data_IF_414496065437
#
_entry.id   IF_414496065437
#
_cell.length_a   1.000
_cell.length_b   1.000
_cell.length_c   1.000
_cell.angle_alpha   90.00
_cell.angle_beta   90.00
_cell.angle_gamma   90.00
#
_symmetry.space_group_name_H-M   'P 1'
#
loop_
_entity.id
_entity.type
_entity.pdbx_description
1 polymer ?
#
# COMPACT_ATOMS: atom_id res chain seq x y z
N UNK A 1 17.60 -16.18 -0.08
CA UNK A 1 18.22 -14.86 0.29
C UNK A 1 18.04 -14.66 1.90
N UNK A 2 18.81 -13.56 2.39
CA UNK A 2 18.59 -13.31 3.86
C UNK A 2 18.77 -11.71 3.78
N UNK A 3 17.36 -11.06 4.11
CA UNK A 3 16.89 -9.96 3.95
C UNK A 3 16.91 -9.46 5.65
N UNK A 4 17.65 -8.07 4.94
CA UNK A 4 17.63 -7.57 6.77
C UNK A 4 17.02 -5.76 6.42
N UNK A 5 15.63 -5.90 6.91
CA UNK A 5 14.59 -4.52 6.34
C UNK A 5 14.75 -3.68 7.89
N UNK A 6 14.45 -2.47 7.81
CA UNK A 6 14.50 -1.86 8.70
C UNK A 6 13.48 -0.51 8.17
N UNK A 7 12.44 -0.67 8.79
CA UNK A 7 10.96 -0.17 8.28
C UNK A 7 9.92 0.53 9.39
N UNK A 8 8.95 1.00 9.27
CA UNK A 8 8.14 1.43 9.96
C UNK A 8 7.35 0.89 10.70
N UNK A 9 6.47 -0.08 10.04
CA UNK A 9 5.82 -1.16 11.28
C UNK A 9 5.62 -2.33 10.08
N UNK A 10 5.19 -3.48 11.15
CA UNK A 10 4.80 -4.89 10.19
C UNK A 10 3.70 -5.07 11.20
N UNK A 11 3.90 -4.97 12.31
CA UNK A 11 3.61 -5.26 13.92
C UNK A 11 2.15 -4.28 13.74
N UNK A 12 2.06 -3.36 13.40
CA UNK A 12 0.19 -2.75 13.23
C UNK A 12 -0.15 -2.49 12.11
N UNK A 13 -1.18 -2.91 11.75
CA UNK A 13 -2.23 -2.48 10.24
C UNK A 13 -3.07 -0.95 10.92
N UNK A 14 -2.67 -0.56 12.36
CA UNK A 14 -3.84 0.97 12.45
C UNK A 14 -2.85 1.62 11.74
N UNK A 15 -4.06 2.21 10.87
CA UNK A 15 -4.13 3.50 10.37
C UNK A 15 -3.18 3.89 9.46
N UNK A 16 -2.26 2.59 8.74
CA UNK A 16 -1.20 2.41 7.60
C UNK A 16 -1.46 1.12 6.92
N UNK A 17 -1.26 1.62 5.72
CA UNK A 17 -1.00 0.37 4.65
C UNK A 17 0.17 -0.20 4.84
N UNK A 18 1.40 -0.12 5.08
CA UNK A 18 2.81 -0.56 5.03
C UNK A 18 2.55 -1.70 5.65
N UNK A 19 1.86 -2.24 6.79
CA UNK A 19 1.55 -3.72 7.61
C UNK A 19 0.94 -4.51 6.59
N UNK A 20 0.05 -3.91 5.72
CA UNK A 20 -0.61 -4.88 4.67
C UNK A 20 0.37 -5.41 3.79
N UNK A 21 0.89 -4.30 3.44
CA UNK A 21 2.04 -4.84 2.05
C UNK A 21 2.77 -5.62 2.65
N UNK A 22 3.62 -5.49 3.34
CA UNK A 22 5.28 -6.23 4.21
C UNK A 22 4.76 -7.30 4.31
N UNK A 23 3.41 -7.74 5.07
CA UNK A 23 2.60 -8.86 6.02
C UNK A 23 2.56 -10.01 4.57
N UNK A 24 1.53 -9.15 3.26
CA UNK A 24 2.01 -10.14 2.24
C UNK A 24 3.29 -10.33 1.69
N UNK A 25 4.21 -9.98 1.03
CA UNK A 25 5.27 -9.89 0.35
C UNK A 25 6.20 -10.79 1.19
N UNK A 26 6.57 -10.55 2.66
CA UNK A 26 7.33 -11.19 3.46
C UNK A 26 6.74 -12.95 3.65
N UNK A 27 5.19 -13.03 3.42
CA UNK A 27 5.09 -14.35 3.52
C UNK A 27 4.91 -15.11 1.75
N UNK A 28 4.81 -13.98 1.16
CA UNK A 28 5.51 -14.74 -0.41
C UNK A 28 6.84 -15.09 -0.45
N UNK A 29 7.77 -14.28 0.12
CA UNK A 29 9.22 -14.46 0.08
C UNK A 29 9.54 -15.65 0.83
N UNK A 30 9.15 -15.72 2.22
CA UNK A 30 9.29 -16.90 2.73
C UNK A 30 9.20 -18.43 2.21
N UNK A 31 8.05 -18.68 1.22
CA UNK A 31 7.56 -19.38 0.51
C UNK A 31 8.04 -19.80 -0.32
N UNK A 32 9.20 -18.40 -1.22
CA UNK A 32 10.60 -19.12 -2.21
C UNK A 32 11.35 -19.11 -1.00
N UNK A 33 11.25 -19.47 -0.20
CA UNK A 33 12.52 -19.59 0.67
C UNK A 33 13.55 -18.81 0.93
N UNK A 34 13.16 -17.21 1.32
CA UNK A 34 13.76 -16.18 1.75
C UNK A 34 13.69 -15.88 3.24
N UNK A 35 14.66 -15.86 3.95
CA UNK A 35 14.63 -15.37 5.59
C UNK A 35 14.83 -13.47 5.37
N UNK A 36 13.32 -13.56 6.31
CA UNK A 36 13.17 -12.13 6.88
C UNK A 36 13.80 -11.63 8.33
N UNK A 37 14.16 -10.68 8.44
CA UNK A 37 14.49 -10.60 9.79
C UNK A 37 13.92 -8.42 9.64
N UNK A 38 12.54 -8.10 10.26
CA UNK A 38 12.18 -6.78 9.85
C UNK A 38 12.72 -6.03 11.40
N UNK A 39 13.33 -4.80 11.35
CA UNK A 39 13.08 -4.19 12.41
C UNK A 39 12.48 -3.21 12.74
N UNK A 40 11.73 -3.42 13.73
CA UNK A 40 10.84 -2.12 13.69
C UNK A 40 10.84 -1.38 15.44
N UNK A 41 10.81 0.03 15.22
CA UNK A 41 10.60 0.56 16.14
C UNK A 41 9.59 0.74 17.04
N UNK A 42 8.93 0.09 18.71
CA UNK A 42 8.46 -0.18 19.29
C UNK A 42 8.10 1.54 19.37
N UNK A 43 6.91 2.19 18.75
CA UNK A 43 6.46 3.35 18.88
C UNK A 43 4.95 3.23 19.28
N UNK A 44 4.57 3.96 20.76
CA UNK A 44 3.95 4.13 21.63
C UNK A 44 2.13 3.83 20.44
N UNK A 45 2.15 4.48 19.73
CA UNK A 45 0.86 4.53 18.28
C UNK A 45 0.77 3.32 17.86
N UNK A 46 1.80 2.40 17.33
CA UNK A 46 1.43 1.48 17.15
C UNK A 46 1.67 -0.10 18.04
N UNK A 47 2.19 0.13 19.28
CA UNK A 47 2.46 -0.37 20.41
C UNK A 47 1.25 -0.96 20.72
N UNK A 48 0.25 -0.10 21.21
CA UNK A 48 -1.07 -0.10 21.31
C UNK A 48 -2.31 -1.02 20.18
N UNK A 49 -1.94 -1.14 19.63
CA UNK A 49 -3.04 -1.47 18.39
C UNK A 49 -1.90 -2.76 17.66
N UNK A 50 -1.47 -3.18 18.13
CA UNK A 50 -0.39 -4.57 17.62
C UNK A 50 -1.05 -5.69 16.99
N UNK A 51 -1.65 -5.96 15.87
CA UNK A 51 -2.09 -7.52 15.67
C UNK A 51 -1.59 -8.24 14.91
N UNK A 52 -0.40 -8.36 15.21
CA UNK A 52 0.58 -9.12 14.82
C UNK A 52 1.91 -9.34 15.72
N UNK A 53 2.12 -10.33 15.91
CA UNK A 53 3.58 -10.79 16.90
C UNK A 53 4.57 -11.36 16.49
N UNK A 54 4.37 -11.99 15.26
CA UNK A 54 5.12 -13.30 14.76
C UNK A 54 5.36 -12.84 13.43
N UNK A 55 6.36 -12.60 12.66
CA UNK A 55 6.61 -12.62 11.06
C UNK A 55 6.88 -13.65 10.57
N UNK A 56 6.02 -14.74 9.69
CA UNK A 56 5.99 -15.66 9.11
C UNK A 56 7.12 -15.85 8.29
N UNK A 57 7.36 -16.98 8.20
CA UNK A 57 8.84 -17.08 7.59
C UNK A 57 10.29 -16.33 7.83
N UNK A 58 9.99 -15.39 9.14
CA UNK A 58 11.32 -14.52 9.10
C UNK A 58 11.41 -14.47 10.83
N UNK A 59 11.58 -13.33 10.98
CA UNK A 59 11.90 -12.26 12.80
C UNK A 59 11.71 -11.29 13.22
N UNK A 60 10.65 -10.81 13.07
CA UNK A 60 10.10 -9.57 14.08
C UNK A 60 10.98 -9.17 15.15
N UNK A 61 11.86 -7.87 14.88
CA UNK A 61 13.04 -6.97 16.17
C UNK A 61 12.38 -6.18 16.09
N UNK A 62 11.17 -5.97 17.42
CA UNK A 62 11.37 -4.65 17.83
C UNK A 62 12.32 -4.15 18.74
N UNK A 63 12.24 -2.88 18.90
CA UNK A 63 13.12 -2.02 19.49
C UNK A 63 12.86 -0.68 19.99
N UNK A 64 13.49 -0.64 21.27
CA UNK A 64 12.74 0.80 21.69
C UNK A 64 13.70 1.90 21.44
N UNK A 65 15.10 1.27 21.85
CA UNK A 65 16.34 2.22 21.19
C UNK A 65 17.20 2.25 20.24
N UNK A 66 17.71 2.64 19.69
CA UNK A 66 18.38 2.33 18.66
C UNK A 66 20.03 1.89 18.84
N UNK A 67 20.38 2.79 19.92
CA UNK A 67 21.53 1.96 20.45
C UNK A 67 21.78 0.92 21.02
N UNK A 68 20.73 0.10 21.84
CA UNK A 68 20.60 -1.24 22.14
C UNK A 68 20.00 -2.20 21.19
N UNK A 69 19.51 -1.99 19.67
CA UNK A 69 19.54 -2.80 18.99
C UNK A 69 20.46 -2.78 18.04
N UNK A 70 21.57 -1.73 18.24
CA UNK A 70 22.50 -1.83 16.97
C UNK A 70 23.39 -2.75 16.90
N UNK A 71 23.77 -3.58 17.87
CA UNK A 71 24.73 -4.71 18.36
C UNK A 71 24.31 -6.18 17.27
N UNK A 72 22.44 -6.21 17.70
CA UNK A 72 21.98 -7.10 16.91
C UNK A 72 22.00 -7.06 15.55
N UNK A 73 21.34 -5.73 15.18
CA UNK A 73 21.63 -5.02 13.68
C UNK A 73 22.26 -5.37 13.00
N UNK A 74 23.58 -4.95 13.55
CA UNK A 74 24.82 -5.48 12.82
C UNK A 74 25.09 -7.14 12.40
N UNK A 75 24.92 -7.86 13.72
CA UNK A 75 24.80 -9.12 13.08
C UNK A 75 24.27 -9.48 12.24
N UNK A 76 22.77 -9.65 12.33
CA UNK A 76 22.50 -9.76 10.99
C UNK A 76 22.36 -9.41 9.91
N UNK A 77 23.31 -7.90 10.16
CA UNK A 77 23.91 -7.56 8.38
C UNK A 77 25.03 -8.12 7.99
N UNK A 78 25.80 -9.11 8.58
CA UNK A 78 27.26 -9.90 8.84
C UNK A 78 27.01 -10.95 7.29
N UNK A 79 26.19 -11.70 7.48
CA UNK A 79 25.03 -12.69 5.68
C UNK A 79 24.06 -11.65 5.68
N UNK A 80 24.24 -10.83 5.08
CA UNK A 80 22.43 -10.55 4.70
C UNK A 80 22.89 -10.11 3.24
N UNK A 81 22.26 -11.17 2.39
CA UNK A 81 21.72 -10.95 1.11
C UNK A 81 21.62 -9.67 0.54
N UNK A 82 20.70 -8.67 1.39
CA UNK A 82 19.92 -7.67 0.87
C UNK A 82 19.27 -6.92 2.49
N UNK A 83 20.54 -6.16 2.44
CA UNK A 83 19.88 -4.59 3.41
C UNK A 83 19.35 -3.68 2.88
N UNK A 84 17.76 -3.72 3.57
CA UNK A 84 16.68 -2.43 3.14
C UNK A 84 16.78 -1.48 4.39
N UNK A 85 16.77 -0.48 3.44
CA UNK A 85 15.70 0.89 4.67
C UNK A 85 14.68 1.62 3.84
N UNK A 86 13.35 1.43 4.73
CA UNK A 86 12.24 2.10 4.04
C UNK A 86 12.16 3.45 4.48
N UNK A 87 11.02 4.32 3.71
CA UNK A 87 10.63 5.30 3.82
C UNK A 87 9.85 5.27 5.62
N UNK A 88 9.59 6.35 6.08
CA UNK A 88 9.13 6.37 7.32
C UNK A 88 9.75 5.47 8.65
N UNK A 89 10.73 4.41 7.98
CA UNK A 89 11.65 3.95 8.98
C UNK A 89 11.82 5.21 10.60
N UNK A 90 11.39 5.21 11.51
CA UNK A 90 12.10 6.25 12.66
C UNK A 90 13.58 6.37 12.92
N UNK A 91 14.17 5.87 12.67
CA UNK A 91 15.76 5.74 12.74
C UNK A 91 15.86 5.64 11.39
N UNK A 92 15.56 5.85 10.23
CA UNK A 92 16.14 5.77 8.78
C UNK A 92 17.05 6.35 8.63
N UNK A 93 17.60 7.42 8.99
CA UNK A 93 19.47 8.18 8.92
C UNK A 93 20.13 7.26 9.04
N UNK A 94 20.24 6.78 10.37
CA UNK A 94 21.63 5.79 11.32
C UNK A 94 21.34 4.50 10.72
N UNK A 95 19.84 4.13 10.35
CA UNK A 95 19.75 2.72 9.53
C UNK A 95 20.36 3.03 8.50
N UNK A 96 20.56 3.69 7.34
CA UNK A 96 20.84 4.05 6.28
C UNK A 96 22.06 3.75 6.22
N UNK A 97 22.69 4.89 7.60
CA UNK A 97 24.43 4.66 7.76
C UNK A 97 24.76 3.31 8.22
N UNK A 98 24.25 2.60 9.13
CA UNK A 98 24.42 1.52 9.30
C UNK A 98 24.43 0.18 8.06
N UNK A 99 23.54 0.33 6.89
CA UNK A 99 23.41 -0.27 5.66
C UNK A 99 24.60 -0.11 5.05
N UNK A 100 25.02 1.01 4.72
CA UNK A 100 25.65 1.55 3.56
C UNK A 100 27.05 1.43 4.25
N UNK A 101 27.23 1.16 4.84
CA UNK A 101 28.68 0.42 5.82
C UNK A 101 28.87 -0.92 6.46
N UNK A 102 27.76 -1.67 6.00
CA UNK A 102 27.67 -2.75 6.01
C UNK A 102 27.66 -3.99 4.86
N UNK A 103 28.78 -5.40 5.11
CA UNK A 103 29.27 -5.95 4.01
C UNK A 103 28.02 -6.68 3.61
N UNK A 104 26.95 -6.33 3.72
CA UNK A 104 25.55 -6.90 2.85
C UNK A 104 25.95 -6.76 1.19
N UNK A 105 25.56 -8.01 0.57
CA UNK A 105 25.85 -7.38 -0.72
C UNK A 105 24.76 -6.64 -1.72
N UNK A 106 23.69 -6.55 -1.40
CA UNK A 106 22.80 -5.31 -2.03
C UNK A 106 22.20 -4.32 -0.97
N UNK A 107 22.36 -3.25 -1.06
CA UNK A 107 21.69 -2.37 -0.44
C UNK A 107 20.52 -1.45 -1.06
N UNK A 108 19.67 -1.45 -0.02
CA UNK A 108 18.75 -0.78 -0.74
C UNK A 108 17.89 -0.03 -0.28
N UNK A 109 17.09 0.73 -0.74
CA UNK A 109 16.23 1.79 -0.06
C UNK A 109 14.63 1.64 -1.36
N UNK A 110 13.71 1.85 -0.31
CA UNK A 110 12.43 1.16 -0.87
C UNK A 110 11.56 2.34 0.24
N UNK A 111 11.02 3.32 -0.55
CA UNK A 111 10.09 4.70 -0.61
C UNK A 111 8.93 4.45 -0.85
N UNK A 112 7.50 3.96 -0.25
CA UNK A 112 6.26 3.33 0.25
C UNK A 112 5.68 4.36 0.14
N UNK A 113 5.83 5.50 -0.76
CA UNK A 113 5.60 6.76 -0.55
C UNK A 113 5.84 8.04 -1.18
N UNK A 114 6.69 7.61 -2.71
CA UNK A 114 7.00 8.16 -2.95
C UNK A 114 6.95 9.88 -3.58
N UNK A 115 5.24 10.04 -3.78
CA UNK A 115 4.89 11.03 -4.51
C UNK A 115 4.89 11.60 -3.13
N UNK A 116 4.38 11.43 -2.09
CA UNK A 116 5.01 12.10 -1.14
C UNK A 116 6.00 12.48 -0.26
N UNK A 117 7.01 12.02 -0.71
CA UNK A 117 8.41 12.12 -0.65
C UNK A 117 8.94 13.46 -1.44
N UNK A 118 8.50 13.43 -2.88
CA UNK A 118 8.86 14.09 -3.61
C UNK A 118 7.98 16.05 -3.93
N UNK A 119 6.68 15.14 -3.29
CA UNK A 119 6.20 16.84 -2.78
C UNK A 119 6.56 17.67 -1.80
N UNK A 120 7.50 16.85 -0.59
CA UNK A 120 7.66 17.69 0.61
C UNK A 120 9.13 18.43 -0.08
N UNK A 121 9.92 17.30 -0.99
CA UNK A 121 10.93 18.04 -1.91
C UNK A 121 10.81 18.70 -2.42
N UNK A 122 9.78 19.28 -3.15
CA UNK A 122 9.42 20.27 -4.09
C UNK A 122 9.07 21.37 -3.53
N UNK A 123 8.17 21.18 -2.30
CA UNK A 123 8.07 22.70 -1.54
C UNK A 123 9.12 22.83 -0.59
N UNK A 124 10.60 22.07 -0.56
CA UNK A 124 11.39 22.63 0.24
C UNK A 124 11.66 22.41 2.04
N UNK A 125 10.80 20.82 1.75
CA UNK A 125 11.07 20.20 3.12
C UNK A 125 12.17 19.38 3.31
N UNK A 126 11.77 19.30 4.29
CA UNK A 126 13.04 17.97 4.96
C UNK A 126 12.22 16.72 4.90
N UNK A 127 13.07 15.70 4.40
CA UNK A 127 12.43 13.99 4.83
C UNK A 127 13.16 13.63 5.42
N UNK A 128 13.14 13.15 7.05
CA UNK A 128 13.15 12.73 7.91
C UNK A 128 13.93 11.47 7.60
N UNK A 129 13.46 10.59 6.56
CA UNK A 129 14.21 9.73 6.35
C UNK A 129 15.07 9.41 4.95
N UNK A 130 15.46 10.49 4.54
CA UNK A 130 16.41 10.76 3.32
C UNK A 130 17.67 11.37 4.40
N UNK A 131 18.57 11.27 4.01
CA UNK A 131 20.21 11.86 4.56
C UNK A 131 20.42 12.70 3.33
N UNK A 132 21.79 13.36 4.15
CA UNK A 132 21.92 14.90 3.08
C UNK A 132 23.08 13.90 1.98
N UNK A 133 22.71 12.93 1.68
CA UNK A 133 23.41 12.42 0.63
C UNK A 133 22.39 11.71 -0.60
N UNK A 134 21.61 11.85 -0.21
CA UNK A 134 20.08 11.21 -0.86
C UNK A 134 19.96 9.90 -1.04
N UNK A 135 20.05 9.29 -2.39
CA UNK A 135 19.63 7.75 -2.28
C UNK A 135 21.23 7.06 -3.38
N UNK A 136 21.95 8.15 -3.61
CA UNK A 136 23.01 8.08 -4.45
C UNK A 136 23.84 7.17 -4.24
N UNK A 137 24.06 6.71 -2.57
CA UNK A 137 24.93 5.43 -2.32
C UNK A 137 24.11 4.06 -1.77
N UNK A 138 22.95 4.07 -2.34
CA UNK A 138 21.93 2.86 -2.34
C UNK A 138 22.37 2.42 -3.71
N UNK A 139 22.52 0.80 -3.60
CA UNK A 139 22.99 -0.53 -5.13
C UNK A 139 21.32 -0.27 -5.63
N UNK A 140 20.17 0.08 -5.04
CA UNK A 140 18.86 -0.48 -5.48
C UNK A 140 17.82 0.71 -4.61
N UNK A 141 17.11 1.58 -5.57
CA UNK A 141 16.11 2.22 -4.86
C UNK A 141 14.77 1.74 -5.61
N UNK A 142 14.01 1.19 -4.52
CA UNK A 142 12.80 0.92 -4.89
C UNK A 142 11.81 2.25 -5.06
N UNK A 143 10.38 2.04 -5.41
CA UNK A 143 9.41 3.01 -5.40
C UNK A 143 8.34 2.26 -5.65
N UNK A 144 7.44 2.61 -4.64
CA UNK A 144 5.86 1.81 -4.29
C UNK A 144 4.85 2.59 -5.95
N UNK A 145 5.66 3.98 -6.53
CA UNK A 145 5.04 4.41 -7.83
C UNK A 145 6.06 4.35 -8.65
N UNK A 146 5.18 3.66 -10.26
CA UNK A 146 6.14 4.31 -11.23
C UNK A 146 6.30 5.30 -11.92
N UNK A 147 6.41 5.61 -13.50
CA UNK A 147 6.47 6.47 -13.77
C UNK A 147 7.36 7.44 -13.99
N UNK A 148 7.03 9.13 -13.77
CA UNK A 148 8.20 10.10 -13.56
C UNK A 148 8.48 10.28 -12.05
N UNK A 149 8.02 9.68 -11.20
CA UNK A 149 8.28 9.57 -10.23
C UNK A 149 10.35 8.29 -10.12
N UNK A 150 9.88 7.86 -10.89
CA UNK A 150 11.11 6.84 -10.97
C UNK A 150 12.34 7.62 -11.71
N UNK A 151 12.36 8.57 -12.32
CA UNK A 151 13.17 9.77 -13.01
C UNK A 151 13.26 10.73 -12.19
N UNK A 152 12.51 11.18 -11.25
CA UNK A 152 12.88 12.03 -10.39
C UNK A 152 13.40 11.91 -8.81
N UNK A 153 13.65 9.92 -8.71
CA UNK A 153 14.45 9.56 -7.45
C UNK A 153 15.61 9.54 -8.08
N UNK A 154 16.19 9.62 -9.53
CA UNK A 154 17.23 9.62 -10.15
C UNK A 154 17.89 11.12 -10.21
N UNK A 155 17.03 11.77 -10.57
CA UNK A 155 17.58 13.63 -10.93
C UNK A 155 17.82 14.45 -9.90
N UNK A 156 16.83 13.79 -8.74
CA UNK A 156 16.80 14.31 -7.35
C UNK A 156 17.28 14.09 -6.32
N UNK A 157 17.34 12.95 -6.21
CA UNK A 157 18.30 12.09 -5.00
C UNK A 157 19.04 11.66 -5.39
N UNK A 158 19.55 11.25 -6.66
CA UNK A 158 20.41 11.25 -7.07
C UNK A 158 20.68 9.38 -7.50
N UNK A 159 19.57 8.40 -6.73
CA UNK A 159 19.75 7.09 -7.16
C UNK A 159 20.11 6.80 -8.64
N UNK A 160 21.33 5.72 -8.66
CA UNK A 160 21.78 5.22 -9.63
C UNK A 160 20.51 3.88 -10.41
N UNK A 161 20.14 3.34 -9.36
CA UNK A 161 18.96 2.49 -10.30
C UNK A 161 17.78 2.35 -9.57
N UNK A 162 17.03 2.38 -10.74
CA UNK A 162 15.25 2.39 -9.44
C UNK A 162 14.45 1.45 -10.56
N UNK A 163 13.75 0.88 -9.49
CA UNK A 163 12.87 0.38 -10.14
C UNK A 163 11.05 0.19 -9.40
N UNK A 164 10.24 -0.47 -10.16
CA UNK A 164 8.68 -0.07 -9.47
C UNK A 164 8.57 -1.19 -8.43
N UNK A 165 8.34 -1.49 -6.86
CA UNK A 165 7.91 -2.52 -6.59
C UNK A 165 6.23 -1.97 -6.03
N UNK A 166 5.40 -2.09 -6.42
CA UNK A 166 3.82 -1.68 -6.44
C UNK A 166 3.66 -2.58 -5.36
N UNK A 167 2.37 -1.96 -4.93
CA UNK A 167 1.47 -2.80 -3.84
C UNK A 167 0.97 -4.45 -4.37
N UNK A 168 0.78 -5.08 -3.53
CA UNK A 168 0.24 -6.41 -4.34
C UNK A 168 -1.57 -6.99 -2.88
N UNK A 169 -2.14 -8.14 -3.09
CA UNK A 169 -2.79 -8.57 -2.66
C UNK A 169 -2.20 -10.12 -2.34
N UNK A 170 -2.39 -10.67 -0.90
CA UNK A 170 -2.42 -12.05 -0.51
C UNK A 170 -3.61 -12.76 -0.51
N UNK A 171 -4.03 -13.32 -1.85
CA UNK A 171 -5.23 -14.37 -2.10
C UNK A 171 -5.98 -15.35 -0.81
N UNK A 172 -4.61 -15.40 -0.17
CA UNK A 172 -5.31 -16.33 1.14
C UNK A 172 -5.48 -15.73 2.45
N UNK A 173 -5.56 -14.55 2.15
CA UNK A 173 -6.74 -13.37 2.63
C UNK A 173 -7.79 -12.33 2.17
N UNK A 174 -7.63 -12.29 1.17
CA UNK A 174 -8.10 -11.52 0.03
C UNK A 174 -9.05 -12.42 -0.87
N UNK A 175 -9.76 -12.64 -0.64
CA UNK A 175 -11.00 -14.06 -1.06
C UNK A 175 -12.65 -13.74 -1.18
N UNK A 176 -13.35 -14.16 -2.10
CA UNK A 176 -14.28 -14.35 -1.90
C UNK A 176 -15.14 -14.93 -0.75
N UNK A 177 -15.44 -13.97 0.19
CA UNK A 177 -16.58 -14.64 1.39
C UNK A 177 -17.68 -14.42 1.11
N UNK A 178 -18.23 -15.26 2.18
CA UNK A 178 -20.23 -14.49 1.88
C UNK A 178 -20.20 -13.44 2.85
N UNK A 179 -21.44 -12.75 2.26
CA UNK A 179 -21.62 -11.41 2.78
C UNK A 179 -22.11 -11.38 4.12
N UNK A 180 -22.11 -10.24 4.95
CA UNK A 180 -22.12 -10.19 6.57
C UNK A 180 -22.92 -9.07 6.53
N UNK A 181 -23.98 -8.96 7.00
CA UNK A 181 -25.73 -8.23 7.34
C UNK A 181 -25.04 -6.92 7.18
N UNK A 182 -24.07 -6.81 8.97
CA UNK A 182 -23.72 -5.44 9.10
C UNK A 182 -22.79 -4.56 8.44
N UNK A 183 -22.61 -5.24 6.66
CA UNK A 183 -21.38 -4.45 5.94
C UNK A 183 -22.31 -4.46 4.82
N UNK A 184 -23.90 -4.96 4.61
CA UNK A 184 -24.32 -4.80 3.59
C UNK A 184 -24.43 -3.13 3.34
N UNK A 185 -24.06 -2.51 1.58
CA UNK A 185 -24.51 -1.15 1.25
C UNK A 185 -24.41 -1.48 -0.47
N UNK A 186 -25.02 -0.18 -0.91
CA UNK A 186 -24.73 -0.32 -2.65
C UNK A 186 -23.70 -0.37 -2.74
N UNK A 187 -22.78 1.32 -1.87
CA UNK A 187 -21.54 2.01 -2.26
C UNK A 187 -20.50 1.57 -0.61
N UNK A 188 -19.77 0.97 -0.64
CA UNK A 188 -18.69 1.11 0.02
C UNK A 188 -17.52 1.83 -0.04
N UNK A 189 -16.93 2.43 1.05
CA UNK A 189 -15.71 3.06 0.90
C UNK A 189 -14.70 2.61 1.93
N UNK A 190 -13.42 1.82 1.93
CA UNK A 190 -13.04 1.36 3.23
C UNK A 190 -11.38 2.39 3.14
N UNK A 191 -11.15 3.22 4.10
CA UNK A 191 -9.62 4.08 4.28
C UNK A 191 -9.93 4.84 5.59
N UNK A 192 -8.61 4.93 5.82
CA UNK A 192 -8.44 6.29 6.66
C UNK A 192 -8.28 7.06 6.29
N UNK A 193 -8.88 8.48 7.04
CA UNK A 193 -9.57 9.52 6.67
C UNK A 193 -8.26 10.59 6.24
N UNK A 194 -8.17 10.98 4.93
CA UNK A 194 -7.26 12.03 4.74
C UNK A 194 -7.94 13.55 3.75
N UNK A 195 -7.08 14.62 4.27
CA UNK A 195 -8.20 15.61 4.08
C UNK A 195 -7.94 15.87 2.52
N UNK A 196 -6.88 15.22 1.53
CA UNK A 196 -6.85 15.31 0.00
C UNK A 196 -7.85 14.06 -0.58
N UNK A 197 -8.47 13.28 0.19
CA UNK A 197 -9.70 12.85 -0.66
C UNK A 197 -10.84 12.97 -0.36
N UNK A 198 -10.71 14.22 0.73
CA UNK A 198 -12.62 14.77 0.84
C UNK A 198 -13.16 15.25 -0.25
N UNK A 199 -12.66 16.19 -1.31
CA UNK A 199 -12.96 16.48 -2.52
C UNK A 199 -13.80 15.66 -3.39
N UNK A 200 -12.74 14.54 -3.84
CA UNK A 200 -13.25 13.10 -4.29
C UNK A 200 -14.13 12.54 -3.87
N UNK A 201 -14.02 12.23 -2.47
CA UNK A 201 -15.31 11.75 -1.87
C UNK A 201 -16.37 12.49 -1.62
N UNK A 202 -16.30 13.77 -1.46
CA UNK A 202 -17.83 14.66 -1.68
C UNK A 202 -18.11 13.64 -3.13
N UNK A 203 -17.94 14.07 -4.02
CA UNK A 203 -18.37 13.76 -5.62
C UNK A 203 -18.70 12.80 -5.63
N UNK A 204 -17.87 11.65 -5.50
CA UNK A 204 -18.53 10.35 -5.88
C UNK A 204 -18.26 9.60 -4.85
N UNK A 205 -18.95 9.96 -3.51
CA UNK A 205 -19.52 9.17 -2.42
C UNK A 205 -20.79 9.84 -1.63
N UNK A 206 -20.30 11.15 -1.24
CA UNK A 206 -21.60 11.84 -0.23
C UNK A 206 -22.52 12.63 -1.14
N UNK A 207 -22.18 12.98 -1.82
CA UNK A 207 -23.24 13.60 -3.13
C UNK A 207 -24.64 12.84 -3.91
N UNK A 208 -23.61 11.67 -4.06
CA UNK A 208 -24.54 9.91 -4.33
C UNK A 208 -25.33 9.65 -3.28
N UNK A 209 -24.99 9.64 -2.02
CA UNK A 209 -25.75 9.12 -1.01
C UNK A 209 -26.46 10.17 -0.50
N UNK A 210 -26.75 11.12 -0.31
CA UNK A 210 -27.62 12.49 -0.82
C UNK A 210 -28.93 12.76 -1.75
N UNK A 211 -28.64 11.74 -3.23
CA UNK A 211 -29.13 11.56 -4.50
C UNK A 211 -30.20 10.46 -3.91
N UNK A 212 -29.65 9.56 -3.30
CA UNK A 212 -30.04 7.89 -2.73
C UNK A 212 -30.09 7.66 -1.68
N UNK A 213 -31.19 8.35 -0.86
CA UNK A 213 -31.61 8.24 0.66
C UNK A 213 -32.07 7.17 0.59
N UNK A 214 -32.64 6.46 -0.30
CA UNK A 214 -33.48 4.93 -0.04
C UNK A 214 -32.23 4.06 0.12
N UNK A 215 -31.26 3.91 -0.10
CA UNK A 215 -30.07 3.26 -0.22
C UNK A 215 -29.23 3.62 1.09
N UNK A 216 -28.16 2.41 1.30
CA UNK A 216 -27.20 2.57 2.34
C UNK A 216 -25.63 2.15 1.58
N UNK A 217 -25.63 3.12 2.02
CA UNK A 217 -23.58 3.41 2.05
C UNK A 217 -22.96 3.49 3.41
N UNK A 218 -21.89 2.82 3.30
CA UNK A 218 -21.25 2.18 3.71
C UNK A 218 -19.56 3.09 3.86
N UNK A 219 -18.57 3.41 5.17
CA UNK A 219 -17.54 4.09 5.24
C UNK A 219 -16.96 3.23 6.10
N UNK A 220 -15.56 2.69 5.98
CA UNK A 220 -15.13 1.63 6.63
C UNK A 220 -13.60 2.50 7.14
N UNK A 221 -13.04 2.64 8.28
CA UNK A 221 -11.71 3.37 8.27
C UNK A 221 -11.89 4.26 9.64
N UNK A 222 -10.72 4.76 10.04
CA UNK A 222 -9.96 5.39 10.92
C UNK A 222 -9.93 7.04 10.66
N UNK A 223 -9.91 8.15 11.72
CA UNK A 223 -9.25 9.58 12.09
C UNK A 223 -10.20 10.07 11.29
N UNK A 224 -11.55 9.80 10.87
CA UNK A 224 -13.05 10.62 10.33
C UNK A 224 -13.20 11.77 11.49
N UNK A 225 -13.30 13.14 10.84
CA UNK A 225 -13.50 14.13 11.90
C UNK A 225 -14.53 14.52 12.48
N UNK A 226 -14.83 14.94 13.38
CA UNK A 226 -16.26 15.26 13.61
C UNK A 226 -17.34 16.38 12.79
N UNK A 227 -16.54 16.72 12.00
CA UNK A 227 -17.22 17.74 10.93
C UNK A 227 -17.44 17.03 9.30
N UNK A 228 -17.03 15.99 9.45
CA UNK A 228 -16.99 15.27 8.08
C UNK A 228 -19.12 15.60 8.23
N UNK A 229 -18.76 15.25 6.31
CA UNK A 229 -20.07 15.99 6.10
C UNK A 229 -20.98 14.74 5.60
N UNK A 230 -21.24 14.04 6.75
CA UNK A 230 -22.37 12.75 6.55
C UNK A 230 -23.64 13.38 5.97
N UNK A 231 -24.00 11.97 5.81
CA UNK A 231 -25.73 12.04 5.18
C UNK A 231 -26.50 10.68 6.13
N UNK A 232 -27.75 10.91 6.24
CA UNK A 232 -28.42 10.42 7.05
C UNK A 232 -28.48 8.57 6.63
N UNK A 233 -28.04 8.35 5.57
CA UNK A 233 -28.07 6.54 5.01
C UNK A 233 -26.58 6.40 4.76
N UNK A 234 -25.56 7.29 5.07
CA UNK A 234 -24.19 6.95 5.89
C UNK A 234 -23.50 6.25 6.72
N UNK A 235 -23.49 4.88 6.60
CA UNK A 235 -23.21 4.50 7.73
C UNK A 235 -21.53 4.37 8.17
N UNK A 236 -21.37 3.78 9.41
CA UNK A 236 -19.55 4.38 9.61
C UNK A 236 -19.08 3.39 10.67
N UNK A 237 -18.19 2.62 10.04
CA UNK A 237 -17.31 1.44 10.94
C UNK A 237 -15.77 1.85 11.47
N UNK A 238 -16.15 2.25 12.61
CA UNK A 238 -14.35 2.81 12.98
C UNK A 238 -13.40 1.08 12.91
N UNK A 239 -12.56 1.35 12.24
CA UNK A 239 -11.48 0.35 12.09
C UNK A 239 -11.81 -1.02 11.73
N UNK A 240 -11.94 -1.12 10.17
CA UNK A 240 -12.17 -2.54 9.91
C UNK A 240 -10.80 -3.00 10.04
N UNK A 241 -10.86 -4.17 10.68
CA UNK A 241 -9.38 -5.06 10.97
C UNK A 241 -9.20 -5.91 9.39
N UNK A 242 -8.24 -6.10 9.34
CA UNK A 242 -7.21 -6.39 7.96
C UNK A 242 -7.85 -8.02 7.86
N UNK A 243 -8.45 -9.21 8.21
CA UNK A 243 -8.65 -9.64 8.37
C UNK A 243 -10.65 -9.98 8.17
N UNK A 244 -10.87 -8.61 8.46
CA UNK A 244 -12.40 -8.25 8.32
C UNK A 244 -12.91 -7.98 6.86
N UNK A 245 -11.74 -7.08 6.37
CA UNK A 245 -11.70 -6.65 4.86
C UNK A 245 -12.58 -7.70 3.83
N UNK A 246 -12.01 -8.81 3.59
CA UNK A 246 -13.18 -9.30 2.78
C UNK A 246 -14.61 -9.72 2.98
N UNK A 247 -15.13 -9.44 3.95
CA UNK A 247 -16.28 -9.63 4.09
C UNK A 247 -17.02 -8.05 4.23
N UNK A 248 -15.98 -7.26 4.82
CA UNK A 248 -16.68 -5.83 4.08
C UNK A 248 -16.63 -5.42 2.62
N UNK A 249 -15.84 -5.96 2.09
CA UNK A 249 -15.57 -5.85 0.57
C UNK A 249 -16.95 -6.52 -0.01
N UNK A 250 -16.86 -7.96 0.37
CA UNK A 250 -18.03 -9.17 -0.44
C UNK A 250 -19.36 -8.58 0.04
N UNK A 251 -19.77 -7.68 1.30
CA UNK A 251 -21.03 -7.53 1.86
C UNK A 251 -21.60 -6.05 0.26
N UNK A 252 -20.76 -5.44 0.42
CA UNK A 252 -21.12 -4.31 -0.87
C UNK A 252 -21.62 -4.35 -2.45
N UNK A 253 -22.43 -3.78 -3.31
CA UNK A 253 -22.57 -4.09 -4.62
C UNK A 253 -21.68 -3.37 -5.11
N UNK A 254 -21.12 -2.57 -4.58
CA UNK A 254 -19.72 -2.00 -5.18
C UNK A 254 -18.79 -0.97 -4.07
N UNK A 255 -17.67 -1.25 -4.56
CA UNK A 255 -16.46 -0.73 -3.90
C UNK A 255 -15.66 0.50 -4.36
N UNK A 256 -15.70 2.07 -3.56
CA UNK A 256 -15.09 2.83 -4.20
C UNK A 256 -13.73 3.09 -3.59
N UNK A 257 -13.07 3.12 -4.67
CA UNK A 257 -11.44 3.85 -4.52
C UNK A 257 -11.16 5.16 -4.91
N UNK A 258 -10.64 6.02 -3.53
CA UNK A 258 -10.21 7.25 -4.04
C UNK A 258 -9.05 6.89 -3.54
N UNK A 259 -8.06 8.33 -4.49
CA UNK A 259 -6.79 7.66 -4.74
C UNK A 259 -6.18 9.01 -3.93
N UNK A 260 -5.30 9.24 -3.20
CA UNK A 260 -4.75 10.09 -2.25
C UNK A 260 -4.54 11.15 -3.39
N UNK A 261 -4.59 12.75 -3.16
CA UNK A 261 -4.26 13.25 -4.04
C UNK A 261 -3.11 13.23 -4.93
N UNK A 262 -2.01 13.44 -4.29
CA UNK A 262 -0.33 13.41 -4.39
C UNK A 262 0.27 12.35 -5.50
N UNK A 263 -0.70 11.16 -4.81
CA UNK A 263 -0.38 9.50 -5.43
C UNK A 263 -1.26 9.84 -7.07
N UNK A 264 -2.34 10.46 -7.13
CA UNK A 264 -3.01 10.92 -8.43
C UNK A 264 -2.12 11.70 -9.92
N UNK A 265 -1.77 12.77 -9.03
CA UNK A 265 -0.76 14.10 -9.33
C UNK A 265 0.15 13.37 -9.85
N UNK A 266 1.09 12.42 -9.13
CA UNK A 266 1.60 11.77 -9.52
C UNK A 266 1.66 10.42 -10.99
N UNK A 267 0.52 10.09 -10.89
CA UNK A 267 0.29 8.62 -11.22
C UNK A 267 1.24 7.19 -11.26
N UNK A 268 0.54 6.91 -11.61
CA UNK A 268 0.77 5.04 -11.58
C UNK A 268 1.62 5.09 -10.46
N UNK A 269 0.57 4.90 -9.44
CA UNK A 269 0.65 4.61 -8.41
C UNK A 269 -1.05 3.86 -7.63
N UNK A 270 -1.01 2.68 -7.80
CA UNK A 270 -1.63 1.78 -7.45
C UNK A 270 -2.30 1.80 -5.86
N UNK A 271 -3.39 1.98 -5.38
CA UNK A 271 -3.82 1.75 -3.94
C UNK A 271 -4.11 0.27 -3.59
N UNK A 272 -3.39 -0.47 -2.57
CA UNK A 272 -3.87 -1.97 -2.48
C UNK A 272 -4.72 -2.18 -2.20
N UNK A 273 -6.41 -1.27 -2.01
CA UNK A 273 -7.56 -1.38 -1.91
C UNK A 273 -8.37 -1.84 -3.45
N UNK A 274 -7.29 -1.37 -4.58
CA UNK A 274 -7.50 -1.66 -5.92
C UNK A 274 -7.41 -3.31 -6.14
N UNK A 275 -6.07 -4.08 -5.93
CA UNK A 275 -5.98 -5.46 -5.78
C UNK A 275 -6.47 -5.66 -4.70
N UNK A 276 -6.95 -5.76 -3.33
CA UNK A 276 -7.58 -6.29 -2.83
C UNK A 276 -8.54 -6.59 -2.62
N UNK A 277 -9.86 -5.73 -3.39
CA UNK A 277 -11.21 -5.73 -3.96
C UNK A 277 -11.34 -6.50 -4.71
N UNK A 278 -10.90 -6.42 -5.69
CA UNK A 278 -10.73 -7.20 -7.09
C UNK A 278 -10.77 -8.97 -6.85
N UNK A 279 -9.81 -8.60 -5.86
CA UNK A 279 -9.13 -10.80 -5.56
C UNK A 279 -10.52 -10.73 -4.56
N UNK A 280 -11.07 -9.90 -3.61
CA UNK A 280 -11.86 -10.35 -3.49
C UNK A 280 -13.96 -10.56 -4.60
N UNK A 281 -13.76 -10.26 -5.64
CA UNK A 281 -14.23 -10.66 -6.26
C UNK A 281 -15.50 -9.25 -6.37
N UNK A 282 -15.29 -8.57 -5.74
CA UNK A 282 -16.16 -7.00 -6.00
C UNK A 282 -15.93 -5.87 -7.14
N UNK A 283 -16.60 -4.94 -7.72
CA UNK A 283 -16.72 -4.43 -8.65
C UNK A 283 -16.42 -2.96 -8.03
N UNK A 284 -14.97 -2.52 -8.61
CA UNK A 284 -14.49 -1.57 -7.94
C UNK A 284 -14.78 -0.18 -9.03
N UNK A 285 -15.25 1.29 -8.13
CA UNK A 285 -15.49 2.35 -8.78
C UNK A 285 -14.34 3.22 -8.48
N UNK A 286 -13.52 3.75 -8.81
CA UNK A 286 -12.50 4.62 -8.89
C UNK A 286 -12.18 6.17 -9.74
N UNK A 287 -11.73 6.93 -9.00
CA UNK A 287 -11.16 8.34 -9.95
C UNK A 287 -9.82 7.60 -10.68
N UNK A 288 -10.25 8.57 -11.79
CA UNK A 288 -9.06 8.36 -12.75
C UNK A 288 -7.78 9.35 -12.08
N UNK A 289 -6.48 8.41 -12.51
CA UNK A 289 -4.95 8.92 -12.45
C UNK A 289 -4.18 8.01 -13.73
N UNK A 290 -3.14 8.31 -14.06
CA UNK A 290 -2.28 8.25 -15.06
C UNK A 290 -1.99 6.85 -14.41
N UNK A 291 -1.67 5.78 -15.71
CA UNK A 291 -1.51 4.91 -15.42
C UNK A 291 -2.49 3.86 -14.85
N UNK A 292 -3.77 4.17 -14.57
CA UNK A 292 -4.19 3.29 -13.90
C UNK A 292 -4.78 2.22 -14.65
N UNK A 293 -4.78 2.28 -16.06
CA UNK A 293 -5.36 1.47 -17.02
C UNK A 293 -3.91 0.31 -17.75
N UNK A 294 -2.80 0.62 -16.84
CA UNK A 294 -1.42 -0.76 -16.81
C UNK A 294 -2.06 -1.65 -15.90
N UNK A 295 -2.90 -1.24 -14.62
CA UNK A 295 -3.31 -2.37 -13.49
C UNK A 295 -4.66 -3.01 -13.82
N UNK A 296 -5.29 -2.23 -14.25
CA UNK A 296 -6.66 -2.44 -14.29
C UNK A 296 -7.87 -1.72 -15.29
N UNK A 297 -8.08 -2.28 -16.61
CA UNK A 297 -8.84 -2.09 -17.89
C UNK A 297 -10.04 -1.05 -17.32
N UNK A 298 -10.16 0.19 -17.99
CA UNK A 298 -11.15 0.90 -17.54
C UNK A 298 -12.36 0.42 -18.47
N UNK A 299 -13.67 0.31 -18.01
CA UNK A 299 -14.93 -0.42 -18.23
C UNK A 299 -14.83 -1.74 -18.44
N UNK A 300 -13.78 -2.95 -19.04
CA UNK A 300 -13.77 -3.99 -18.32
C UNK A 300 -13.56 -4.61 -16.98
N UNK A 301 -12.86 -4.02 -16.62
CA UNK A 301 -12.07 -4.53 -15.35
C UNK A 301 -12.21 -3.26 -13.56
N UNK A 302 -12.09 -2.58 -14.40
CA UNK A 302 -12.69 -0.87 -13.33
C UNK A 302 -13.47 -0.24 -13.59
N UNK A 303 -14.60 0.49 -13.36
CA UNK A 303 -15.43 1.20 -13.40
C UNK A 303 -15.03 2.75 -12.99
N UNK A 304 -14.65 3.77 -13.76
CA UNK A 304 -14.45 5.57 -13.52
C UNK A 304 -15.02 6.15 -13.50
N UNK A 305 -15.11 7.07 -12.11
CA UNK A 305 -16.05 8.17 -12.07
C UNK A 305 -15.51 9.43 -11.72
N UNK A 306 -15.65 10.45 -12.28
CA UNK A 306 -14.87 12.16 -12.76
C UNK A 306 -16.03 12.67 -11.65
N UNK A 307 -17.32 12.50 -12.53
CA UNK A 307 -18.27 13.16 -11.42
C UNK A 307 -19.45 12.81 -10.86
N UNK A 308 -20.34 13.31 -10.07
CA UNK A 308 -21.31 12.70 -9.32
C UNK A 308 -22.20 11.56 -10.18
N UNK A 309 -22.33 12.49 -11.37
CA UNK A 309 -23.53 11.63 -12.54
C UNK A 309 -22.62 10.47 -12.65
N UNK A 310 -21.34 10.15 -13.26
CA UNK A 310 -20.20 8.79 -13.21
C UNK A 310 -20.85 7.75 -12.37
N UNK A 311 -20.91 8.19 -11.10
CA UNK A 311 -20.70 7.61 -9.98
C UNK A 311 -22.50 6.51 -9.58
N UNK A 312 -23.44 7.65 -10.25
CA UNK A 312 -24.86 7.03 -9.94
C UNK A 312 -25.11 6.81 -11.18
N UNK A 313 -24.43 6.78 -12.08
CA UNK A 313 -24.57 5.59 -13.42
C UNK A 313 -23.84 4.26 -13.11
N UNK A 314 -22.70 4.34 -12.64
CA UNK A 314 -22.43 2.76 -12.50
C UNK A 314 -23.18 2.33 -10.78
N UNK A 315 -23.95 2.84 -10.12
CA UNK A 315 -25.05 2.36 -9.37
C UNK A 315 -26.12 1.70 -9.90
N UNK A 316 -26.36 2.35 -11.16
CA UNK A 316 -27.36 1.81 -11.87
C UNK A 316 -27.10 0.85 -13.16
N UNK A 317 -25.85 0.18 -13.12
CA UNK A 317 -25.50 -0.80 -13.93
C UNK A 317 -26.31 -2.22 -13.01
N UNK A 318 -26.37 -3.07 -14.05
CA UNK A 318 -27.03 -4.07 -13.98
C UNK A 318 -26.32 -5.40 -13.30
N UNK A 319 -26.62 -5.97 -11.93
CA UNK A 319 -26.03 -7.23 -11.65
C UNK A 319 -25.16 -7.60 -12.34
N UNK A 320 -25.87 -8.36 -13.70
CA UNK A 320 -24.94 -8.80 -14.53
C UNK A 320 -23.64 -8.26 -15.21
N UNK A 321 -23.60 -7.36 -15.48
CA UNK A 321 -22.95 -5.95 -16.12
C UNK A 321 -21.52 -6.15 -14.67
N UNK A 322 -21.91 -5.82 -13.44
CA UNK A 322 -20.87 -5.77 -12.19
C UNK A 322 -20.36 -6.57 -12.14
N UNK A 323 -21.23 -8.31 -12.10
CA UNK A 323 -20.67 -9.52 -12.15
C UNK A 323 -19.58 -9.81 -13.13
N UNK A 324 -19.37 -9.02 -14.40
CA UNK A 324 -18.56 -9.36 -15.29
C UNK A 324 -17.28 -8.59 -15.14
N UNK A 325 -17.58 -7.36 -14.74
CA UNK A 325 -16.32 -6.31 -14.31
C UNK A 325 -15.55 -6.79 -13.39
N UNK A 326 -16.52 -7.49 -12.05
CA UNK A 326 -15.62 -8.30 -10.83
C UNK A 326 -14.82 -9.04 -11.10
N UNK A 327 -15.52 -10.29 -12.27
CA UNK A 327 -14.44 -11.23 -12.30
C UNK A 327 -13.35 -11.07 -13.43
N UNK A 328 -13.57 -10.14 -14.27
CA UNK A 328 -12.29 -9.81 -15.14
C UNK A 328 -10.96 -8.89 -14.56
N UNK A 329 -11.77 -8.56 -13.51
CA UNK A 329 -10.48 -7.87 -12.39
C UNK A 329 -10.34 -8.86 -11.68
N UNK A 330 -10.86 -9.66 -11.08
CA UNK A 330 -10.14 -10.41 -10.41
C UNK A 330 -9.40 -11.39 -11.20
N UNK A 331 -9.58 -12.02 -12.45
CA UNK A 331 -8.44 -12.61 -12.91
C UNK A 331 -7.32 -12.45 -13.15
N UNK A 332 -7.18 -10.70 -13.52
CA UNK A 332 -6.32 -9.95 -13.70
C UNK A 332 -5.35 -9.69 -12.35
N UNK A 333 -5.97 -9.38 -11.42
CA UNK A 333 -5.35 -9.59 -9.84
C UNK A 333 -4.46 -10.59 -9.63
N UNK A 334 -5.66 -12.07 -9.63
CA UNK A 334 -4.70 -12.90 -9.62
C UNK A 334 -3.83 -13.48 -10.48
N UNK A 335 -3.53 -12.80 -11.79
CA UNK A 335 -2.36 -13.49 -12.45
C UNK A 335 -1.31 -12.80 -12.51
N UNK A 336 -1.38 -10.73 -12.25
CA UNK A 336 -0.49 -9.82 -12.34
C UNK A 336 -0.07 -9.44 -10.91
N UNK A 337 -1.60 -9.73 -9.93
CA UNK A 337 -0.66 -8.33 -8.77
C UNK A 337 -1.02 -8.72 -7.20
N UNK A 338 -0.54 -10.47 -7.37
CA UNK A 338 -0.33 -11.09 -5.88
C UNK A 338 1.17 -10.78 -5.64
N UNK A 339 0.49 -11.13 -3.94
CA UNK A 339 2.07 -11.17 -3.39
C UNK A 339 3.37 -11.98 -3.55
N UNK A 340 3.14 -13.32 -4.11
CA UNK A 340 4.20 -14.32 -4.90
C UNK A 340 4.37 -13.62 -6.25
N UNK A 341 3.80 -12.69 -7.12
CA UNK A 341 3.91 -11.77 -8.28
C UNK A 341 5.37 -11.10 -7.64
N UNK A 342 4.51 -10.13 -6.61
CA UNK A 342 5.83 -9.11 -6.51
C UNK A 342 6.51 -9.54 -5.72
N UNK A 343 6.63 -10.89 -5.42
CA UNK A 343 7.84 -11.34 -4.41
C UNK A 343 8.78 -11.89 -5.64
N UNK A 344 8.33 -12.17 -6.78
CA UNK A 344 9.24 -12.73 -8.32
C UNK A 344 9.80 -11.11 -8.55
N UNK A 345 9.39 -10.06 -8.57
CA UNK A 345 9.45 -9.01 -9.65
C UNK A 345 10.21 -8.25 -8.77
N UNK A 346 10.31 -8.36 -6.78
CA UNK A 346 11.53 -8.14 -6.42
C UNK A 346 12.91 -8.88 -6.40
N UNK A 347 12.76 -10.10 -6.45
CA UNK A 347 14.00 -11.12 -7.03
C UNK A 347 14.60 -10.43 -8.41
N UNK A 348 13.98 -10.23 -9.12
CA UNK A 348 14.12 -9.74 -10.50
C UNK A 348 14.62 -8.37 -10.96
N UNK A 349 14.38 -7.32 -10.12
CA UNK A 349 14.83 -6.32 -9.71
C UNK A 349 16.10 -6.62 -8.71
N UNK A 350 16.55 -7.16 -7.81
CA UNK A 350 17.37 -7.70 -7.00
C UNK A 350 18.95 -8.11 -7.51
N UNK A 351 18.34 -9.22 -8.71
CA UNK A 351 19.34 -9.90 -9.56
C UNK A 351 19.95 -8.99 -10.79
N UNK A 352 19.12 -7.83 -11.11
CA UNK A 352 19.63 -6.92 -12.21
C UNK A 352 20.48 -6.24 -11.80
N UNK A 353 20.31 -5.67 -10.03
CA UNK A 353 20.83 -4.80 -9.53
C UNK A 353 22.38 -5.24 -9.52
N UNK A 354 22.40 -6.71 -8.57
CA UNK A 354 23.71 -7.21 -8.73
C UNK A 354 24.81 -8.07 -9.96
N UNK A 355 24.04 -8.64 -11.08
CA UNK A 355 24.83 -8.13 -12.09
C UNK A 355 25.54 -7.55 -12.62
N UNK A 356 24.95 -6.20 -12.19
CA UNK A 356 25.84 -4.74 -12.80
C UNK A 356 26.35 -4.19 -11.96
N UNK A 357 26.62 -4.80 -10.98
CA UNK A 357 27.96 -4.22 -9.67
C UNK A 357 29.20 -4.90 -9.46
N UNK A 358 28.98 -6.30 -10.38
CA UNK A 358 30.33 -7.25 -10.28
C UNK A 358 30.77 -6.66 -12.21
#
# INVERSE_FOLDING_TARGET
MKLVIFGLTVSSSWGNGHATIWRALCRALAKRGHYIVFFERDVPYYAIHRDLTELPGGQLQLYSDWGDVLPLAQRHLTDADVAMVTSYCPDAIAAADLVLSSPARLRTFYDLDTPVTLKRLHAGELVDYIGPHGLRDFDLVLSFTGGAALDELKTRLGARRVAPLYGSVDPEVHRPVLPVAAYSAELSYLGTYAEDRQAALNTLFIEPARKLQHQRFLIGGALYPQAFPWAANIFFVRHVPPEQHPAFFCSSRLTLNVTRRAMAEMGYCPSGRLFEAAACGVPLLSDWWEGLDVFLEPGAEIIIARTTEDALGALQLSGEQLARIAHSARERVMDEHTAERRAADLEAALAAAHDTSA
#
